data_IF_433730791381
#
_entry.id   IF_433730791381
#
_cell.length_a   1.000
_cell.length_b   1.000
_cell.length_c   1.000
_cell.angle_alpha   90.00
_cell.angle_beta   90.00
_cell.angle_gamma   90.00
#
_symmetry.space_group_name_H-M   'P 1'
#
loop_
_entity.id
_entity.type
_entity.pdbx_description
1 polymer ?
#
# COMPACT_ATOMS: atom_id res chain seq x y z
N UNK A 1 16.01 48.50 3.37
CA UNK A 1 16.10 47.00 3.46
C UNK A 1 15.02 46.67 4.64
N UNK A 2 14.15 45.94 4.41
CA UNK A 2 13.14 45.59 5.19
C UNK A 2 13.38 43.89 5.77
N UNK A 3 13.91 43.64 6.90
CA UNK A 3 13.71 42.05 7.17
C UNK A 3 12.49 41.24 7.19
N UNK A 4 12.21 40.04 6.44
CA UNK A 4 11.36 39.48 6.46
C UNK A 4 11.05 38.49 7.47
N UNK A 5 9.80 38.77 8.10
CA UNK A 5 9.81 38.24 9.80
C UNK A 5 9.41 36.13 8.66
N UNK A 6 10.69 35.56 9.48
CA UNK A 6 10.47 34.59 9.10
C UNK A 6 9.35 33.67 10.02
N UNK A 7 8.24 33.34 9.43
CA UNK A 7 6.60 32.38 9.92
C UNK A 7 7.33 31.57 10.77
N UNK A 8 6.73 31.58 11.96
CA UNK A 8 6.79 30.21 13.02
C UNK A 8 6.50 29.08 12.59
N UNK A 9 6.99 28.07 12.50
CA UNK A 9 6.56 27.11 11.88
C UNK A 9 5.67 26.50 13.57
N UNK A 10 3.89 26.26 13.11
CA UNK A 10 3.32 25.81 13.68
C UNK A 10 3.62 24.25 14.77
N UNK A 11 3.62 24.46 15.54
CA UNK A 11 3.88 23.36 16.68
C UNK A 11 2.83 22.05 16.25
N UNK A 12 3.28 21.21 15.66
CA UNK A 12 2.54 19.54 14.75
C UNK A 12 1.69 19.24 16.27
N UNK A 13 0.57 19.31 15.68
CA UNK A 13 -0.58 18.59 17.53
C UNK A 13 -0.02 17.55 17.12
N UNK A 14 0.31 17.29 18.64
CA UNK A 14 1.40 15.92 18.88
C UNK A 14 -0.79 14.87 19.04
N UNK A 15 -0.24 14.13 18.45
CA UNK A 15 -1.77 13.31 17.68
C UNK A 15 -1.33 12.12 19.87
N UNK A 16 -2.72 12.61 19.99
CA UNK A 16 -2.56 11.92 21.84
C UNK A 16 -2.86 10.42 21.42
N UNK A 17 -2.80 9.75 22.76
CA UNK A 17 -2.84 8.19 23.29
C UNK A 17 -3.96 7.75 22.30
N UNK A 18 -5.11 8.04 22.40
CA UNK A 18 -6.24 7.33 22.16
C UNK A 18 -6.37 7.28 20.51
N UNK A 19 -5.55 8.35 19.45
CA UNK A 19 -5.73 8.34 18.48
C UNK A 19 -4.49 7.18 17.20
N UNK A 20 -3.54 7.11 18.57
CA UNK A 20 -3.04 6.33 17.71
C UNK A 20 -3.04 4.52 18.07
N UNK A 21 -4.55 4.41 18.97
CA UNK A 21 -4.97 2.92 19.05
C UNK A 21 -6.07 2.65 17.64
N UNK A 22 -6.46 3.80 17.09
CA UNK A 22 -7.63 3.38 15.92
C UNK A 22 -6.60 3.51 14.62
N UNK A 23 -4.80 3.41 14.16
CA UNK A 23 -4.49 3.47 13.56
C UNK A 23 -4.08 1.30 13.02
N UNK A 24 -3.69 1.29 14.07
CA UNK A 24 -3.22 -0.32 14.22
C UNK A 24 -4.48 -1.54 13.93
N UNK A 25 -5.60 -1.22 14.56
CA UNK A 25 -6.73 -2.07 13.87
C UNK A 25 -6.83 -1.50 12.60
N UNK A 26 -7.34 -0.33 12.15
CA UNK A 26 -7.02 -0.30 10.69
C UNK A 26 -6.54 -0.62 9.76
N UNK A 27 -5.00 -0.74 10.15
CA UNK A 27 -3.50 -1.31 8.87
C UNK A 27 -3.54 -3.07 9.38
N UNK A 28 -4.61 -3.48 10.59
CA UNK A 28 -4.36 -4.79 10.59
C UNK A 28 -5.59 -5.16 9.65
N UNK A 29 -6.64 -4.40 10.03
CA UNK A 29 -7.88 -5.09 9.17
C UNK A 29 -7.40 -4.68 7.51
N UNK A 30 -7.00 -3.72 6.79
CA UNK A 30 -6.97 -3.13 5.55
C UNK A 30 -6.26 -4.55 5.28
N UNK A 31 -4.55 -5.10 5.81
CA UNK A 31 -4.02 -6.14 5.20
C UNK A 31 -4.55 -7.66 5.00
N UNK A 32 -5.45 -7.62 5.85
CA UNK A 32 -6.27 -8.87 5.97
C UNK A 32 -7.16 -8.90 5.09
N UNK A 33 -7.66 -7.92 4.52
CA UNK A 33 -8.53 -7.34 3.78
C UNK A 33 -7.71 -7.52 2.07
N UNK A 34 -6.83 -6.98 2.10
CA UNK A 34 -5.54 -7.14 0.87
C UNK A 34 -5.33 -8.59 1.02
N UNK A 35 -5.30 -9.31 2.33
CA UNK A 35 -4.87 -10.59 1.56
C UNK A 35 -6.14 -11.33 1.44
N UNK A 36 -7.35 -11.28 1.14
CA UNK A 36 -8.12 -11.82 0.28
C UNK A 36 -8.30 -11.15 -1.36
N UNK A 37 -7.70 -10.09 -1.59
CA UNK A 37 -7.69 -9.28 -2.46
C UNK A 37 -6.79 -10.24 -3.62
N UNK A 38 -5.70 -10.79 -3.02
CA UNK A 38 -4.90 -11.43 -3.65
C UNK A 38 -5.17 -12.74 -3.90
N UNK A 39 -6.22 -13.78 -3.27
CA UNK A 39 -7.22 -14.88 -3.64
C UNK A 39 -8.05 -14.62 -4.37
N UNK A 40 -8.68 -13.63 -4.28
CA UNK A 40 -9.91 -13.04 -5.78
C UNK A 40 -9.32 -12.71 -7.18
N UNK A 41 -8.11 -12.36 -6.80
CA UNK A 41 -7.43 -12.12 -7.51
C UNK A 41 -6.70 -13.22 -8.38
N UNK A 42 -5.98 -14.14 -7.92
CA UNK A 42 -6.01 -15.33 -8.50
C UNK A 42 -7.10 -16.09 -9.45
N UNK A 43 -8.04 -15.81 -8.55
CA UNK A 43 -8.99 -16.87 -9.04
C UNK A 43 -9.71 -15.68 -10.58
N UNK A 44 -9.86 -14.72 -10.52
CA UNK A 44 -10.14 -13.68 -11.71
C UNK A 44 -9.08 -13.77 -13.03
N UNK A 45 -7.83 -13.75 -12.67
CA UNK A 45 -6.80 -13.65 -13.41
C UNK A 45 -7.12 -14.49 -15.24
N UNK A 46 -7.65 -15.78 -14.97
CA UNK A 46 -7.75 -15.73 -16.13
C UNK A 46 -9.16 -15.05 -16.82
N UNK A 47 -9.48 -14.66 -16.41
CA UNK A 47 -11.28 -13.92 -16.98
C UNK A 47 -11.01 -12.46 -16.93
N UNK A 48 -10.50 -11.78 -16.61
CA UNK A 48 -9.84 -9.93 -16.84
C UNK A 48 -8.54 -9.76 -16.61
N UNK A 49 -8.24 -8.96 -17.82
CA UNK A 49 -6.52 -8.42 -17.99
C UNK A 49 -6.45 -7.87 -16.87
N UNK A 50 -5.24 -7.30 -16.62
CA UNK A 50 -4.96 -7.22 -15.61
C UNK A 50 -4.97 -5.56 -15.38
N UNK A 51 -4.84 -4.78 -16.43
CA UNK A 51 -5.37 -3.25 -16.66
C UNK A 51 -6.72 -3.19 -16.11
N UNK A 52 -7.57 -3.94 -17.02
CA UNK A 52 -9.12 -4.19 -16.71
C UNK A 52 -9.34 -4.45 -15.51
N UNK A 53 -9.20 -5.01 -14.84
CA UNK A 53 -9.27 -5.50 -13.01
C UNK A 53 -8.67 -4.39 -12.30
N UNK A 54 -7.33 -3.53 -12.62
CA UNK A 54 -7.30 -2.49 -11.92
C UNK A 54 -7.86 -1.23 -12.66
N UNK A 55 -8.25 -1.06 -13.41
CA UNK A 55 -9.82 0.05 -13.76
C UNK A 55 -11.17 0.06 -13.52
N UNK A 56 -11.65 -1.59 -13.38
CA UNK A 56 -12.73 -1.82 -12.73
C UNK A 56 -12.68 -1.69 -11.33
N UNK A 57 -11.83 -2.14 -10.39
CA UNK A 57 -11.90 -2.49 -9.19
C UNK A 57 -11.52 -1.09 -8.60
N UNK A 58 -10.85 0.37 -9.11
CA UNK A 58 -10.96 1.75 -9.05
C UNK A 58 -11.67 2.83 -8.96
N UNK A 59 -12.64 2.29 -10.47
CA UNK A 59 -13.97 2.49 -10.37
C UNK A 59 -15.34 2.47 -10.12
N UNK A 60 -15.51 0.97 -9.15
CA UNK A 60 -16.26 0.63 -8.52
C UNK A 60 -15.62 1.24 -7.10
N UNK A 61 -14.73 0.62 -6.63
CA UNK A 61 -14.51 1.41 -5.59
C UNK A 61 -15.12 3.24 -5.54
N UNK A 62 -14.58 3.71 -5.97
CA UNK A 62 -15.12 4.69 -6.49
C UNK A 62 -16.44 5.31 -6.43
N UNK A 63 -17.06 4.12 -6.95
CA UNK A 63 -18.70 4.97 -7.11
C UNK A 63 -19.41 4.34 -6.56
N UNK A 64 -18.67 2.99 -5.43
CA UNK A 64 -19.32 2.70 -4.04
C UNK A 64 -19.75 4.15 -3.21
N UNK A 65 -17.94 4.37 -2.98
CA UNK A 65 -17.96 5.73 -1.84
C UNK A 65 -18.64 7.17 -2.50
N UNK A 66 -18.40 7.07 -3.85
CA UNK A 66 -19.16 8.14 -4.36
C UNK A 66 -20.84 8.96 -3.44
N UNK A 67 -21.41 8.04 -3.31
CA UNK A 67 -22.78 8.24 -2.90
C UNK A 67 -23.03 8.76 -1.20
N UNK A 68 -21.95 7.99 -0.53
CA UNK A 68 -21.74 8.61 0.68
C UNK A 68 -21.02 9.74 0.98
N UNK A 69 -20.61 10.44 0.19
CA UNK A 69 -18.99 11.74 0.48
C UNK A 69 -19.93 12.67 -0.57
N UNK A 70 -21.42 12.62 -0.80
CA UNK A 70 -22.19 13.46 -1.53
C UNK A 70 -22.55 15.10 -0.89
N UNK A 71 -22.25 14.67 0.15
CA UNK A 71 -22.40 16.47 1.24
C UNK A 71 -20.63 17.04 1.29
N UNK A 72 -20.10 16.56 0.89
CA UNK A 72 -18.57 17.40 0.81
C UNK A 72 -18.18 17.53 -0.87
N UNK A 73 -18.95 17.44 -1.77
CA UNK A 73 -18.87 17.78 -3.18
C UNK A 73 -18.16 19.40 -3.18
N UNK A 74 -18.73 19.98 -2.61
CA UNK A 74 -18.16 21.35 -2.38
C UNK A 74 -16.56 21.27 -1.91
N UNK A 75 -16.37 20.80 -1.40
CA UNK A 75 -14.87 20.51 -0.62
C UNK A 75 -13.90 19.94 -1.55
N UNK A 76 -14.68 18.93 -2.44
CA UNK A 76 -13.58 18.06 -3.31
C UNK A 76 -13.52 18.85 -4.67
N UNK A 77 -14.44 19.92 -4.90
CA UNK A 77 -14.53 20.41 -6.27
C UNK A 77 -13.26 21.40 -5.78
N UNK A 78 -13.74 22.33 -4.85
CA UNK A 78 -12.27 22.72 -4.03
C UNK A 78 -11.13 22.65 -4.36
N UNK A 79 -10.69 21.22 -3.86
CA UNK A 79 -9.66 20.53 -3.79
C UNK A 79 -8.98 20.40 -5.27
N UNK A 80 -9.94 20.08 -6.28
CA UNK A 80 -9.81 19.50 -7.82
C UNK A 80 -9.14 21.07 -8.36
N UNK A 81 -10.02 21.84 -8.07
CA UNK A 81 -9.63 23.32 -8.78
C UNK A 81 -8.21 24.11 -8.23
N UNK A 82 -7.61 23.78 -7.04
CA UNK A 82 -6.36 23.92 -6.70
C UNK A 82 -5.57 23.27 -6.80
N UNK A 83 -5.40 21.57 -6.89
CA UNK A 83 -4.48 20.72 -6.57
C UNK A 83 -5.29 19.58 -7.18
N UNK A 84 -5.55 19.90 -8.48
CA UNK A 84 -5.81 18.20 -9.06
C UNK A 84 -4.89 17.81 -9.68
N UNK A 85 -3.98 18.53 -9.92
CA UNK A 85 -2.86 17.87 -10.34
C UNK A 85 -2.44 17.07 -9.48
N UNK A 86 -1.55 17.56 -8.13
CA UNK A 86 -1.26 16.81 -6.90
C UNK A 86 -2.45 15.53 -6.80
N UNK A 87 -3.40 15.76 -6.69
CA UNK A 87 -4.66 14.54 -6.93
C UNK A 87 -4.42 13.69 -7.19
N UNK A 88 -4.12 14.20 -8.57
CA UNK A 88 -3.89 12.92 -9.53
C UNK A 88 -2.61 11.94 -9.95
N UNK A 89 -1.61 12.99 -9.31
CA UNK A 89 -0.11 12.81 -9.33
C UNK A 89 -0.31 11.51 -8.22
N UNK A 90 -0.50 11.77 -7.44
CA UNK A 90 -0.80 10.91 -6.00
C UNK A 90 -1.62 9.42 -6.44
N UNK A 91 -2.80 9.48 -6.57
CA UNK A 91 -3.81 8.27 -7.61
C UNK A 91 -2.97 7.45 -8.10
N UNK A 92 -2.45 8.32 -9.23
CA UNK A 92 -2.02 7.36 -10.25
C UNK A 92 -0.60 6.85 -9.97
N UNK A 93 0.43 7.29 -8.96
CA UNK A 93 1.25 6.31 -8.25
C UNK A 93 1.22 5.85 -7.77
N UNK A 94 0.37 5.90 -6.70
CA UNK A 94 -0.23 4.53 -5.66
C UNK A 94 -1.03 3.55 -6.12
N UNK A 95 -2.01 3.55 -6.96
CA UNK A 95 -2.72 3.24 -7.33
C UNK A 95 -2.72 2.42 -8.87
N UNK A 96 -2.61 3.46 -9.58
CA UNK A 96 -2.50 2.91 -11.12
C UNK A 96 -0.23 2.54 -11.93
N UNK A 97 0.15 3.09 -11.30
CA UNK A 97 1.35 2.82 -11.72
C UNK A 97 2.14 1.83 -11.14
N UNK A 98 1.73 1.77 -9.80
CA UNK A 98 2.25 0.88 -8.81
C UNK A 98 1.53 -0.53 -9.39
N UNK A 99 0.73 -0.31 -9.38
CA UNK A 99 0.03 -1.84 -9.96
C UNK A 99 0.30 -2.30 -11.31
N UNK A 100 0.17 -1.46 -12.30
CA UNK A 100 0.69 -1.86 -13.75
C UNK A 100 2.26 -2.38 -13.84
N UNK A 101 3.25 -1.77 -13.32
CA UNK A 101 4.14 -2.07 -13.03
C UNK A 101 4.13 -3.35 -12.89
N UNK A 102 3.49 -3.57 -11.72
CA UNK A 102 3.76 -5.26 -11.14
C UNK A 102 3.27 -5.87 -12.04
N UNK A 103 2.31 -6.14 -12.59
CA UNK A 103 1.49 -6.77 -13.52
C UNK A 103 2.53 -7.42 -14.43
N UNK A 104 3.27 -5.99 -15.55
CA UNK A 104 3.89 -6.26 -16.74
C UNK A 104 5.33 -6.76 -15.93
N UNK A 105 5.75 -6.39 -15.27
CA UNK A 105 6.85 -7.36 -14.43
C UNK A 105 6.87 -8.61 -14.52
N UNK A 106 5.65 -9.44 -13.68
CA UNK A 106 5.59 -10.31 -13.76
C UNK A 106 4.95 -11.06 -15.07
N UNK A 107 5.53 -10.79 -16.42
CA UNK A 107 5.35 -11.32 -17.61
C UNK A 107 6.96 -11.76 -17.63
N UNK A 108 7.34 -11.21 -17.17
CA UNK A 108 9.48 -10.92 -17.57
C UNK A 108 9.77 -11.61 -16.14
N UNK A 109 9.10 -11.78 -15.15
CA UNK A 109 9.83 -12.55 -13.72
C UNK A 109 8.65 -13.33 -12.94
N UNK A 110 9.19 -14.33 -12.53
CA UNK A 110 8.30 -15.04 -11.43
C UNK A 110 7.62 -14.33 -10.30
N UNK A 111 6.66 -15.37 -9.99
CA UNK A 111 5.95 -14.15 -8.61
C UNK A 111 6.65 -14.66 -7.28
N UNK A 112 7.69 -15.31 -6.77
CA UNK A 112 8.22 -15.18 -5.82
C UNK A 112 9.13 -14.23 -5.80
N UNK A 113 10.11 -14.07 -6.84
CA UNK A 113 11.29 -12.72 -7.38
C UNK A 113 10.45 -11.22 -7.30
N UNK A 114 9.27 -11.51 -7.44
CA UNK A 114 8.22 -9.93 -7.43
C UNK A 114 8.16 -9.98 -5.85
N UNK A 115 7.98 -11.01 -5.47
CA UNK A 115 7.05 -11.02 -3.66
C UNK A 115 8.36 -10.39 -3.32
N UNK A 116 9.42 -10.84 -3.66
CA UNK A 116 11.06 -10.67 -2.44
C UNK A 116 11.24 -8.96 -2.90
N UNK A 117 11.01 -8.47 -4.26
CA UNK A 117 11.71 -7.26 -4.45
C UNK A 117 10.25 -6.48 -3.76
N UNK A 118 8.95 -6.82 -3.50
CA UNK A 118 7.94 -5.77 -3.12
C UNK A 118 8.25 -6.04 -1.69
N UNK A 119 8.85 -7.01 -1.02
CA UNK A 119 9.20 -6.81 0.19
C UNK A 119 10.05 -5.93 0.98
N UNK A 120 10.57 -5.43 -0.40
CA UNK A 120 11.08 -3.97 0.18
C UNK A 120 10.45 -2.76 -0.30
N UNK A 121 9.15 -2.73 -0.27
CA UNK A 121 8.52 -1.23 -0.43
C UNK A 121 8.19 -0.86 0.70
N UNK A 122 8.03 -1.51 2.24
CA UNK A 122 8.10 -0.90 3.43
C UNK A 122 9.32 -0.52 3.76
N UNK A 123 10.29 -0.21 3.49
CA UNK A 123 11.61 -0.23 3.34
C UNK A 123 12.23 1.36 2.94
N UNK A 124 11.88 1.02 1.19
CA UNK A 124 11.57 2.31 0.38
C UNK A 124 10.75 3.57 1.01
N UNK A 125 9.83 3.09 1.42
CA UNK A 125 8.62 3.85 2.29
C UNK A 125 9.70 5.08 3.45
N UNK A 126 10.21 3.87 4.75
CA UNK A 126 10.49 4.51 5.61
C UNK A 126 11.93 5.64 4.75
N UNK A 127 12.86 5.08 4.04
CA UNK A 127 13.90 6.33 3.43
C UNK A 127 13.12 7.38 2.91
N UNK A 128 12.32 6.90 2.85
CA UNK A 128 11.61 8.18 1.92
C UNK A 128 10.91 9.37 2.38
N UNK A 129 10.26 8.44 3.42
CA UNK A 129 9.90 9.35 4.92
C UNK A 129 10.92 9.94 5.43
N UNK A 130 12.00 9.63 5.31
CA UNK A 130 13.14 10.68 6.67
C UNK A 130 13.34 11.72 5.29
N UNK A 131 13.45 11.02 4.40
CA UNK A 131 14.16 12.24 3.32
C UNK A 131 12.87 13.51 2.90
N UNK A 132 11.78 12.88 3.16
CA UNK A 132 10.69 13.93 2.20
C UNK A 132 9.69 14.22 3.85
N UNK A 133 9.44 13.55 4.79
CA UNK A 133 8.59 13.95 6.16
C UNK A 133 9.15 14.39 6.90
N UNK A 134 10.92 13.96 6.88
CA UNK A 134 11.66 14.06 8.00
C UNK A 134 11.39 13.41 9.10
N UNK A 135 10.67 12.16 8.95
CA UNK A 135 10.84 10.97 9.75
C UNK A 135 12.03 10.57 10.31
N UNK A 136 12.49 10.39 11.59
CA UNK A 136 13.44 9.77 12.76
C UNK A 136 13.53 8.36 11.75
N UNK A 137 14.62 7.45 11.72
CA UNK A 137 15.15 6.35 11.33
C UNK A 137 15.72 5.48 12.67
N UNK A 138 14.83 5.85 13.52
CA UNK A 138 15.08 5.35 15.55
C UNK A 138 15.78 3.67 14.85
N UNK A 139 16.92 3.42 16.04
CA UNK A 139 17.60 2.20 15.44
C UNK A 139 16.94 0.93 15.77
N UNK A 140 16.19 0.91 16.17
CA UNK A 140 14.76 -0.20 17.07
C UNK A 140 13.72 -0.57 15.51
N UNK A 141 13.88 0.67 15.04
CA UNK A 141 12.59 1.26 13.85
C UNK A 141 13.05 0.47 12.53
N UNK A 142 14.80 0.23 12.83
CA UNK A 142 15.36 -0.24 11.17
C UNK A 142 15.62 -1.31 11.65
N UNK A 143 15.98 -1.98 13.15
CA UNK A 143 15.92 -3.34 13.30
C UNK A 143 14.82 -3.98 13.51
N UNK A 144 13.83 -3.40 13.43
CA UNK A 144 12.43 -4.40 13.46
C UNK A 144 12.05 -4.02 12.11
N UNK A 145 12.34 -3.30 11.26
CA UNK A 145 11.96 -3.33 9.78
C UNK A 145 12.85 -4.35 9.00
N UNK A 146 13.97 -4.73 9.47
CA UNK A 146 15.01 -5.66 9.21
C UNK A 146 14.75 -7.11 9.09
N UNK A 147 13.82 -7.46 10.82
CA UNK A 147 13.43 -8.91 11.30
C UNK A 147 12.06 -9.03 10.64
N UNK A 148 11.35 -8.09 10.30
CA UNK A 148 10.01 -8.27 9.85
C UNK A 148 10.54 -8.81 8.09
N UNK A 149 11.54 -7.84 7.46
CA UNK A 149 11.79 -8.28 6.06
C UNK A 149 12.35 -9.29 6.04
N UNK A 150 13.41 -9.96 7.25
CA UNK A 150 13.87 -11.36 7.05
C UNK A 150 12.59 -12.04 6.69
N UNK A 151 11.57 -11.92 7.63
CA UNK A 151 10.52 -12.99 7.88
C UNK A 151 9.55 -13.24 6.87
N UNK A 152 9.75 -11.90 6.07
CA UNK A 152 8.72 -11.93 5.08
C UNK A 152 9.60 -12.18 3.39
N UNK A 153 10.65 -12.60 3.63
CA UNK A 153 11.43 -12.89 2.47
C UNK A 153 11.25 -14.57 2.75
N UNK A 154 11.65 -14.59 3.86
CA UNK A 154 11.41 -16.61 4.06
C UNK A 154 9.98 -17.29 3.92
N UNK A 155 8.80 -16.27 3.89
CA UNK A 155 7.89 -16.76 3.55
C UNK A 155 7.81 -16.73 1.79
N UNK A 156 8.05 -15.87 1.59
CA UNK A 156 8.06 -16.04 0.20
C UNK A 156 8.98 -16.73 -1.10
N UNK A 157 9.81 -16.89 -0.26
CA UNK A 157 10.77 -17.75 -0.71
C UNK A 157 10.21 -19.15 -0.71
N UNK A 158 9.86 -19.92 0.20
CA UNK A 158 8.87 -21.25 0.82
C UNK A 158 10.35 -21.70 1.21
N UNK A 159 11.30 -21.45 2.36
CA UNK A 159 12.23 -21.60 3.08
C UNK A 159 13.41 -21.57 1.90
N UNK A 160 13.04 -21.30 0.60
CA UNK A 160 14.41 -21.86 -0.04
C UNK A 160 15.12 -20.50 -0.57
N UNK A 161 16.19 -20.09 -0.11
CA UNK A 161 17.07 -19.27 0.25
C UNK A 161 17.80 -18.87 -1.35
N UNK A 162 17.94 -19.97 -2.00
CA UNK A 162 18.67 -20.18 -3.05
C UNK A 162 17.77 -19.28 -4.38
N UNK A 163 16.75 -19.00 -4.04
CA UNK A 163 15.42 -17.93 -4.75
C UNK A 163 15.89 -16.34 -4.57
N UNK A 164 16.88 -15.95 -3.87
CA UNK A 164 17.80 -15.23 -3.44
C UNK A 164 18.87 -14.78 -4.80
N UNK A 165 19.58 -16.23 -4.66
CA UNK A 165 20.73 -15.91 -5.78
C UNK A 165 20.03 -16.04 -7.02
N UNK A 166 18.97 -16.59 -7.44
CA UNK A 166 18.01 -16.22 -8.76
C UNK A 166 17.86 -14.87 -9.09
N UNK A 167 17.96 -14.14 -8.50
CA UNK A 167 17.67 -12.47 -8.70
C UNK A 167 18.57 -12.13 -9.72
N UNK A 168 18.26 -12.09 -11.22
CA UNK A 168 18.51 -11.65 -12.34
C UNK A 168 18.24 -10.13 -12.62
N UNK A 169 19.13 -9.37 -12.71
CA UNK A 169 18.98 -8.06 -13.15
C UNK A 169 18.31 -8.04 -14.90
N UNK A 170 16.99 -8.05 -14.89
CA UNK A 170 16.11 -8.25 -16.01
C UNK A 170 15.24 -7.10 -15.96
N UNK A 171 14.62 -7.05 -17.33
CA UNK A 171 13.23 -5.69 -17.35
C UNK A 171 11.96 -6.19 -15.90
N UNK A 172 11.75 -7.19 -15.96
CA UNK A 172 10.96 -7.49 -15.29
C UNK A 172 11.11 -7.05 -13.93
N UNK A 173 12.50 -7.36 -13.18
CA UNK A 173 12.27 -6.98 -11.99
C UNK A 173 13.08 -5.31 -11.82
N UNK A 174 12.97 -4.96 -12.71
CA UNK A 174 13.38 -3.43 -12.63
C UNK A 174 11.65 -2.76 -12.45
N UNK A 175 10.69 -3.37 -13.30
CA UNK A 175 9.50 -3.19 -13.38
C UNK A 175 9.11 -2.78 -11.80
N UNK A 176 9.09 -4.28 -11.18
CA UNK A 176 8.69 -4.63 -9.60
C UNK A 176 9.58 -3.57 -8.84
N UNK A 177 11.01 -3.19 -9.10
CA UNK A 177 11.43 -1.81 -8.13
C UNK A 177 10.74 -1.01 -8.03
N UNK A 178 10.43 -0.59 -9.60
CA UNK A 178 9.44 1.03 -9.94
C UNK A 178 8.53 0.92 -9.23
N UNK A 179 7.85 0.00 -8.83
CA UNK A 179 6.26 -0.35 -8.57
C UNK A 179 6.48 -0.54 -7.18
N UNK A 180 7.54 -0.69 -6.11
CA UNK A 180 8.01 -0.78 -5.07
C UNK A 180 8.06 0.97 -4.45
N UNK A 181 8.94 1.56 -5.35
CA UNK A 181 9.28 2.58 -5.39
C UNK A 181 8.17 3.45 -5.33
N UNK A 182 6.62 3.29 -5.95
CA UNK A 182 5.99 3.71 -6.61
C UNK A 182 4.99 3.81 -5.02
N UNK A 183 4.45 2.37 -4.54
CA UNK A 183 4.23 2.11 -3.29
C UNK A 183 4.75 3.01 -2.24
N UNK A 184 5.94 3.21 -1.98
CA UNK A 184 6.34 3.80 -1.26
C UNK A 184 6.59 5.87 -1.24
N UNK A 185 6.49 5.92 -2.34
CA UNK A 185 5.98 7.46 -2.91
C UNK A 185 4.41 7.83 -2.44
N UNK A 186 3.67 6.78 -3.05
CA UNK A 186 2.50 7.01 -2.81
C UNK A 186 2.27 7.32 -1.33
N UNK A 187 3.06 6.28 0.01
CA UNK A 187 2.56 6.28 1.44
C UNK A 187 3.48 7.74 1.50
N UNK A 188 4.46 8.12 1.12
CA UNK A 188 4.80 9.51 1.50
C UNK A 188 4.50 10.80 1.00
N UNK A 189 3.94 10.70 0.23
CA UNK A 189 3.34 11.91 -0.70
C UNK A 189 1.77 11.96 0.15
N UNK A 190 0.66 10.84 0.17
CA UNK A 190 -0.15 11.02 0.74
C UNK A 190 -0.15 11.99 1.90
N UNK A 191 0.77 11.54 2.94
CA UNK A 191 1.04 11.99 4.65
C UNK A 191 1.48 13.31 4.24
N UNK A 192 2.44 13.66 3.14
CA UNK A 192 2.78 15.14 2.63
C UNK A 192 1.88 16.37 2.24
N UNK A 193 0.86 15.65 1.07
CA UNK A 193 -0.19 16.66 0.71
C UNK A 193 -0.97 17.22 1.75
N UNK A 194 -1.33 16.78 2.72
CA UNK A 194 -2.34 17.22 3.89
C UNK A 194 -3.28 17.71 3.31
N UNK A 195 -4.29 17.55 2.27
CA UNK A 195 -5.74 17.43 1.30
C UNK A 195 -6.06 19.00 2.06
N UNK A 196 -6.03 19.06 3.11
CA UNK A 196 -6.96 19.72 3.96
C UNK A 196 -8.81 19.36 3.79
N UNK A 197 -8.84 18.38 3.55
CA UNK A 197 -10.51 17.51 3.37
C UNK A 197 -10.53 16.45 4.40
N UNK A 198 -11.80 15.87 4.21
CA UNK A 198 -11.82 14.76 5.49
C UNK A 198 -11.24 13.62 4.68
N UNK A 199 -10.60 12.85 5.16
CA UNK A 199 -9.90 11.18 4.69
C UNK A 199 -11.05 10.46 3.85
N UNK A 200 -12.22 10.29 3.66
CA UNK A 200 -13.53 9.54 2.77
C UNK A 200 -13.32 10.39 1.56
N UNK A 201 -13.61 11.55 1.63
CA UNK A 201 -14.05 12.25 0.03
C UNK A 201 -12.35 12.34 -0.11
N UNK A 202 -11.22 12.64 0.64
CA UNK A 202 -10.19 12.64 -0.13
C UNK A 202 -10.00 10.79 -0.78
N UNK A 203 -9.87 9.89 -0.06
CA UNK A 203 -9.81 8.38 -0.30
C UNK A 203 -10.47 8.54 -2.14
N UNK A 204 -11.88 9.15 -1.96
CA UNK A 204 -12.55 9.17 -3.39
C UNK A 204 -11.90 9.37 -4.52
N UNK A 205 -11.35 11.03 -3.91
CA UNK A 205 -10.85 11.77 -5.20
C UNK A 205 -9.49 10.53 -5.89
N UNK A 206 -8.95 10.20 -4.60
CA UNK A 206 -7.32 9.19 -5.00
C UNK A 206 -7.99 8.05 -6.07
N UNK A 207 -9.17 7.43 -5.89
CA UNK A 207 -9.60 6.58 -6.66
C UNK A 207 -10.45 7.27 -7.91
N UNK A 208 -11.02 7.86 -7.85
CA UNK A 208 -10.86 8.00 -9.08
C UNK A 208 -10.12 8.77 -9.87
N UNK A 209 -9.12 9.29 -9.33
CA UNK A 209 -7.82 10.08 -10.15
C UNK A 209 -6.65 8.63 -10.86
N UNK A 210 -6.70 7.58 -10.05
CA UNK A 210 -6.60 6.49 -10.07
C UNK A 210 -7.02 5.51 -11.36
N UNK A 211 -8.58 5.43 -11.35
CA UNK A 211 -9.25 4.84 -12.47
C UNK A 211 -9.11 5.67 -13.73
N UNK A 212 -9.13 7.20 -13.58
CA UNK A 212 -8.72 7.98 -14.40
C UNK A 212 -7.68 7.72 -15.58
N UNK A 213 -6.73 7.36 -14.69
CA UNK A 213 -5.26 7.20 -15.15
C UNK A 213 -5.28 5.39 -15.84
N UNK A 214 -5.53 4.47 -15.49
CA UNK A 214 -5.81 3.48 -15.69
C UNK A 214 -6.59 2.98 -17.14
N UNK A 215 -7.59 3.96 -17.27
CA UNK A 215 -8.22 4.31 -18.47
C UNK A 215 -7.64 3.87 -20.02
N UNK A 216 -6.58 4.71 -19.92
CA UNK A 216 -5.73 4.86 -21.29
C UNK A 216 -5.38 3.17 -21.64
N UNK A 217 -4.71 2.81 -20.46
CA UNK A 217 -4.19 1.73 -20.25
C UNK A 217 -4.95 0.01 -20.38
N UNK A 218 -6.47 0.16 -19.96
CA UNK A 218 -7.35 -0.61 -20.13
C UNK A 218 -8.29 -0.25 -21.74
N UNK A 219 -8.23 0.55 -22.08
CA UNK A 219 -8.66 0.71 -23.71
C UNK A 219 -7.60 0.27 -24.45
N UNK A 220 -6.54 0.36 -24.58
CA UNK A 220 -5.33 -0.71 -25.09
C UNK A 220 -5.51 -1.73 -24.95
N UNK A 221 -5.68 -2.19 -23.67
CA UNK A 221 -5.94 -3.71 -23.58
C UNK A 221 -7.16 -4.19 -24.56
N UNK A 222 -8.74 -2.93 -24.32
CA UNK A 222 -9.62 -3.88 -25.38
C UNK A 222 -9.56 -3.28 -26.91
N UNK A 223 -8.55 -2.87 -27.34
CA UNK A 223 -8.18 -2.66 -28.88
C UNK A 223 -6.83 -3.46 -29.72
N UNK A 224 -5.99 -4.30 -28.02
CA UNK A 224 -5.57 -6.09 -28.47
C UNK A 224 -6.55 -6.89 -28.05
N UNK A 225 -8.23 -6.71 -28.21
CA UNK A 225 -8.73 -8.25 -28.38
C UNK A 225 -8.79 -8.83 -26.67
N UNK A 226 -8.14 -8.07 -25.49
CA UNK A 226 -7.93 -8.78 -24.37
C UNK A 226 -9.20 -8.23 -23.74
N UNK A 227 -10.40 -8.59 -23.86
CA UNK A 227 -11.62 -8.28 -23.06
C UNK A 227 -11.75 -8.93 -21.78
N UNK A 228 -12.36 -8.65 -20.76
CA UNK A 228 -12.88 -9.05 -19.41
C UNK A 228 -13.89 -9.88 -19.68
N UNK A 229 -14.27 -11.15 -19.73
CA UNK A 229 -15.17 -11.64 -18.83
C UNK A 229 -16.31 -11.77 -17.89
N UNK A 230 -17.37 -11.07 -18.23
CA UNK A 230 -18.20 -10.73 -17.49
C UNK A 230 -19.08 -12.63 -17.11
N UNK A 231 -18.78 -12.85 -16.05
CA UNK A 231 -19.51 -14.40 -15.76
C UNK A 231 -19.49 -14.17 -14.14
N UNK A 232 -20.61 -14.81 -13.31
CA UNK A 232 -20.89 -14.57 -12.52
C UNK A 232 -19.57 -14.84 -11.42
N UNK A 233 -18.51 -15.53 -11.76
CA UNK A 233 -17.54 -15.76 -10.94
C UNK A 233 -16.95 -14.49 -10.82
N UNK A 234 -16.59 -14.18 -11.58
CA UNK A 234 -15.99 -12.32 -12.11
C UNK A 234 -16.69 -11.08 -11.58
N UNK A 235 -18.13 -11.19 -11.34
CA UNK A 235 -18.66 -10.64 -11.09
C UNK A 235 -18.38 -10.15 -9.15
N UNK A 236 -18.55 -11.63 -8.79
CA UNK A 236 -18.12 -11.67 -7.44
C UNK A 236 -16.74 -11.38 -7.09
N UNK A 237 -15.73 -12.06 -7.99
CA UNK A 237 -14.32 -11.70 -7.23
C UNK A 237 -14.34 -10.46 -7.26
N UNK A 238 -15.06 -9.40 -8.53
CA UNK A 238 -15.19 -7.84 -8.60
C UNK A 238 -16.16 -7.05 -7.68
N UNK A 239 -17.24 -7.52 -7.23
CA UNK A 239 -17.51 -7.05 -5.73
C UNK A 239 -16.53 -7.29 -4.60
N UNK A 240 -15.80 -8.43 -4.82
CA UNK A 240 -15.03 -8.29 -3.23
C UNK A 240 -13.68 -7.41 -3.56
N UNK A 241 -13.29 -7.57 -4.71
CA UNK A 241 -12.18 -7.11 -5.23
C UNK A 241 -12.43 -5.15 -4.92
N UNK A 242 -13.28 -4.68 -5.52
CA UNK A 242 -14.24 -3.26 -5.59
C UNK A 242 -14.34 -2.56 -3.92
N UNK A 243 -15.48 -3.47 -3.24
CA UNK A 243 -15.93 -3.14 -2.12
C UNK A 243 -15.20 -3.37 -0.77
N UNK A 244 -15.18 -4.15 -0.01
CA UNK A 244 -13.81 -4.98 0.58
C UNK A 244 -12.51 -4.85 0.28
N UNK A 245 -12.00 -5.02 -1.13
CA UNK A 245 -10.40 -4.99 -0.93
C UNK A 245 -10.20 -3.52 -1.74
N UNK A 246 -10.78 -2.85 -1.89
CA UNK A 246 -11.11 -1.50 -2.84
C UNK A 246 -11.34 -0.04 -1.90
N UNK A 247 -12.07 -0.04 -1.64
CA UNK A 247 -13.08 0.99 -1.14
C UNK A 247 -12.45 1.01 0.45
N UNK A 248 -13.08 0.13 0.69
CA UNK A 248 -12.74 -0.58 2.40
C UNK A 248 -11.23 -0.49 2.73
N UNK A 249 -10.65 -1.42 1.44
CA UNK A 249 -9.37 -1.41 1.99
C UNK A 249 -8.28 0.10 2.15
N UNK A 250 -8.47 0.45 0.88
CA UNK A 250 -7.89 1.91 0.81
C UNK A 250 -8.28 2.82 1.67
N UNK A 251 -9.34 3.35 1.98
CA UNK A 251 -9.94 4.02 3.31
C UNK A 251 -9.04 3.54 4.58
N UNK A 252 -8.99 2.52 5.41
CA UNK A 252 -8.43 1.54 6.11
C UNK A 252 -6.57 2.00 6.15
N UNK A 253 -6.09 1.57 4.76
CA UNK A 253 -5.11 1.98 4.87
C UNK A 253 -4.43 3.75 4.33
N UNK A 254 -4.86 4.18 4.24
CA UNK A 254 -4.77 5.87 4.28
C UNK A 254 -5.34 6.19 5.63
N UNK A 255 -6.05 5.73 6.17
CA UNK A 255 -6.38 5.97 7.83
C UNK A 255 -5.16 5.73 8.65
N UNK A 256 -4.49 4.05 8.57
CA UNK A 256 -3.14 4.04 9.04
C UNK A 256 -2.49 4.76 8.99
N UNK A 257 -2.11 5.47 7.60
CA UNK A 257 -1.28 5.98 7.28
C UNK A 257 -1.18 7.84 8.04
N UNK A 258 -2.54 7.95 7.93
CA UNK A 258 -2.96 9.76 8.42
C UNK A 258 -2.37 9.03 10.07
N UNK A 259 -2.53 8.26 10.96
CA UNK A 259 -2.57 8.25 12.21
C UNK A 259 -1.31 7.46 12.91
N UNK A 260 -0.49 6.54 12.06
CA UNK A 260 0.66 6.10 12.22
C UNK A 260 1.94 6.77 11.71
N UNK A 261 1.70 7.53 10.76
CA UNK A 261 2.56 8.28 10.04
C UNK A 261 3.15 7.41 8.59
N UNK A 262 3.77 7.80 7.81
CA UNK A 262 4.27 6.66 6.00
C UNK A 262 4.80 5.27 6.63
N UNK A 263 5.58 5.68 7.93
CA UNK A 263 6.61 4.47 7.93
C UNK A 263 6.34 3.01 8.81
N UNK A 264 5.26 3.61 9.31
CA UNK A 264 4.73 3.03 10.89
C UNK A 264 4.18 2.25 9.87
N UNK A 265 2.90 2.95 9.21
CA UNK A 265 1.50 2.22 8.31
C UNK A 265 2.32 0.95 7.12
N UNK A 266 3.10 1.50 6.26
CA UNK A 266 3.64 0.61 5.21
C UNK A 266 4.63 -0.68 5.79
N UNK A 267 4.91 -0.62 7.03
CA UNK A 267 5.62 -1.61 8.24
C UNK A 267 4.65 -3.30 7.56
N UNK A 268 3.17 -2.70 8.56
CA UNK A 268 2.75 -3.47 8.81
C UNK A 268 1.76 -4.16 7.56
N UNK A 269 2.21 -3.49 6.20
CA UNK A 269 2.11 -4.40 4.64
C UNK A 269 2.85 -6.16 4.88
N UNK A 270 3.81 -6.08 5.89
CA UNK A 270 4.38 -7.36 5.99
C UNK A 270 3.48 -8.78 6.84
N UNK A 271 2.23 -8.03 7.65
CA UNK A 271 1.34 -9.07 7.82
C UNK A 271 0.56 -9.43 6.56
N UNK A 272 0.44 -8.81 5.54
CA UNK A 272 -0.58 -9.17 4.25
C UNK A 272 -0.09 -10.53 3.80
N UNK A 273 1.33 -10.98 4.21
CA UNK A 273 1.97 -12.16 3.46
C UNK A 273 1.60 -13.66 4.45
N UNK A 274 1.66 -12.94 6.16
CA UNK A 274 0.81 -13.88 6.77
C UNK A 274 -0.63 -14.16 7.09
N UNK A 275 -1.66 -13.34 6.29
CA UNK A 275 -2.52 -13.33 6.27
C UNK A 275 -3.12 -14.58 5.03
N UNK A 276 -2.29 -13.77 3.81
CA UNK A 276 -2.20 -14.84 2.72
C UNK A 276 -2.47 -15.94 2.89
N UNK A 277 -0.88 -16.47 3.76
CA UNK A 277 -1.12 -17.92 3.79
C UNK A 277 -1.56 -18.57 4.90
N UNK A 278 -2.01 -17.67 6.11
CA UNK A 278 -3.83 -17.92 6.51
C UNK A 278 -4.65 -18.70 6.02
N UNK A 279 -4.84 -17.54 4.87
CA UNK A 279 -6.00 -17.96 4.56
C UNK A 279 -5.86 -18.81 2.85
N UNK A 280 -5.21 -18.86 2.51
CA UNK A 280 -4.24 -20.01 2.04
C UNK A 280 -4.65 -21.43 2.11
N UNK A 281 -4.63 -21.41 3.73
CA UNK A 281 -4.54 -23.00 4.20
C UNK A 281 -6.25 -23.34 4.65
N UNK A 282 -6.86 -22.00 4.89
CA UNK A 282 -8.33 -21.82 5.22
C UNK A 282 -9.59 -22.22 4.03
N UNK A 283 -9.32 -21.33 3.17
CA UNK A 283 -9.98 -21.43 2.04
C UNK A 283 -9.71 -22.68 0.85
N UNK A 284 -8.35 -22.53 0.51
CA UNK A 284 -7.60 -22.93 -0.48
C UNK A 284 -7.21 -24.77 0.19
N UNK A 285 -6.86 -24.84 1.19
CA UNK A 285 -6.75 -26.54 1.84
C UNK A 285 -5.70 -26.12 1.52
N UNK A 286 -4.55 -25.01 0.97
CA UNK A 286 -2.90 -25.31 1.07
C UNK A 286 -2.20 -25.69 2.42
N UNK A 287 -1.43 -26.95 2.22
CA UNK A 287 -0.72 -26.82 3.97
C UNK A 287 0.05 -25.99 4.16
N UNK A 288 0.09 -25.47 5.71
CA UNK A 288 0.76 -24.91 6.07
C UNK A 288 2.32 -25.47 6.52
N UNK A 289 3.71 -24.91 5.95
CA UNK A 289 4.54 -25.41 6.31
C UNK A 289 5.33 -24.29 7.05
N UNK A 290 6.56 -25.21 7.71
CA UNK A 290 7.55 -24.79 9.25
C UNK A 290 8.16 -23.12 8.65
N UNK A 291 7.95 -22.92 7.53
CA UNK A 291 8.63 -21.44 7.21
C UNK A 291 7.84 -20.72 6.77
N UNK A 292 6.26 -21.15 7.35
CA UNK A 292 5.51 -19.82 7.37
C UNK A 292 5.33 -19.23 8.44
N UNK A 293 5.01 -20.77 9.17
CA UNK A 293 5.23 -20.10 10.79
C UNK A 293 6.49 -19.81 10.82
N UNK A 294 7.48 -19.47 11.06
CA UNK A 294 8.64 -19.14 11.36
C UNK A 294 9.34 -17.57 10.80
N UNK A 295 8.43 -18.09 9.01
CA UNK A 295 8.29 -16.37 8.99
C UNK A 295 7.31 -15.28 9.52
N UNK A 296 6.03 -15.75 9.93
CA UNK A 296 5.37 -15.34 10.21
C UNK A 296 5.86 -14.85 12.04
N UNK A 297 6.25 -15.23 12.66
CA UNK A 297 6.42 -15.23 14.19
C UNK A 297 8.07 -13.66 14.10
N UNK A 298 8.97 -13.73 12.65
CA UNK A 298 9.60 -13.00 12.40
C UNK A 298 9.07 -11.58 12.33
N UNK A 299 8.32 -11.70 11.52
CA UNK A 299 7.17 -10.59 10.88
C UNK A 299 6.61 -9.99 12.39
N UNK A 300 5.69 -10.87 12.72
CA UNK A 300 5.24 -10.22 14.36
C UNK A 300 6.05 -9.55 14.92
N UNK A 301 7.86 -10.49 15.45
CA UNK A 301 8.69 -10.12 16.30
C UNK A 301 9.27 -8.66 15.71
N UNK A 302 9.19 -8.27 14.83
CA UNK A 302 10.04 -7.27 13.84
C UNK A 302 8.72 -6.36 13.75
N UNK A 303 7.42 -6.53 13.45
CA UNK A 303 6.70 -5.16 14.04
C UNK A 303 6.50 -4.79 15.65
N UNK A 304 6.69 -5.55 16.58
CA UNK A 304 6.79 -5.44 17.67
C UNK A 304 7.81 -4.94 18.32
N UNK A 305 9.08 -5.19 17.61
CA UNK A 305 10.50 -4.36 17.66
C UNK A 305 10.39 -2.91 17.28
N UNK A 306 9.68 -2.71 16.14
CA UNK A 306 9.98 -1.09 15.85
C UNK A 306 8.74 -0.38 16.01
N UNK A 307 7.55 -1.32 16.92
CA UNK A 307 6.31 -0.07 17.50
C UNK A 307 6.19 0.16 18.64
N UNK A 308 6.59 -1.13 19.81
CA UNK A 308 6.83 -0.82 21.35
C UNK A 308 7.66 -0.48 21.96
N UNK A 309 8.79 -0.64 21.11
CA UNK A 309 10.18 -0.52 21.66
C UNK A 309 10.59 1.28 21.36
N UNK A 310 10.16 1.97 22.04
CA UNK A 310 10.36 3.41 22.32
C UNK A 310 12.21 3.02 22.65
N UNK A 311 13.16 3.96 22.20
CA UNK A 311 14.49 4.50 22.61
C UNK A 311 14.38 5.52 23.81
N UNK A 312 14.24 5.36 24.99
CA UNK A 312 14.58 6.50 26.11
C UNK A 312 15.37 7.72 25.55
N UNK A 313 14.47 8.84 24.95
CA UNK A 313 15.20 9.92 24.28
C UNK A 313 16.22 10.48 25.65
N UNK A 314 17.69 10.10 24.88
CA UNK A 314 18.98 10.39 25.95
C UNK A 314 18.45 11.83 25.99
N UNK A 315 18.45 12.11 27.82
CA UNK A 315 18.09 13.70 27.79
C UNK A 315 19.08 14.72 27.07
N UNK A 316 18.95 15.82 27.09
CA UNK A 316 19.98 16.64 26.71
C UNK A 316 20.65 17.15 27.64
N UNK A 317 21.77 16.40 27.46
CA UNK A 317 23.43 16.64 28.54
C UNK A 317 23.03 18.64 28.32
N UNK A 318 22.58 19.03 29.60
CA UNK A 318 22.46 20.62 29.69
C UNK A 318 24.32 20.61 30.12
N UNK A 319 24.99 21.26 29.04
CA UNK A 319 26.48 21.84 29.21
C UNK A 319 26.22 23.56 29.55
#
# INVERSE_FOLDING_TARGET
MQAIPIAHQAAQPVVGPISSLTGYPAAILCWLLSAGVYIAAKWVAPEMPPWGLCFWRLTLACAILLPIVHRHHGAMIGLLRTRAVEVVAVGAIGLTLCQGMIYHGLNDTNATTAGIIMALSPVMTMVLARFVLGEPLGLWKSLGALVALAGMIFIVAHGNLTALLQLEFNAGELWIVGSAFCWGLYTVLLRRAKFGIELLPMVVLLLGAGALVALPFHLWELFNDERSVMNVHSILALAYLAGPGGALMYYLYNKSVETLGASRASMLLYLQTVFVAMLAYLLLGEDLHDYDLIGAAFIVAGIILATVIKPRSAEPRVA
#
